data_IF_971882518964
#
_entry.id   IF_971882518964
#
_cell.length_a   1.000
_cell.length_b   1.000
_cell.length_c   1.000
_cell.angle_alpha   90.00
_cell.angle_beta   90.00
_cell.angle_gamma   90.00
#
_symmetry.space_group_name_H-M   'P 1'
#
loop_
_entity.id
_entity.type
_entity.pdbx_description
1 polymer ?
#
# COMPACT_ATOMS: atom_id res chain seq x y z
N UNK A 1 -2.07 12.33 24.15
CA UNK A 1 -2.48 13.27 22.78
C UNK A 1 -1.86 13.19 21.51
N UNK A 2 -1.77 12.41 20.68
CA UNK A 2 -1.14 12.42 19.55
C UNK A 2 -1.63 13.91 18.77
N UNK A 3 -1.06 15.46 18.56
CA UNK A 3 -1.46 16.22 17.65
C UNK A 3 -1.64 15.60 16.51
N UNK A 4 -2.31 15.26 15.99
CA UNK A 4 -2.66 14.76 14.52
C UNK A 4 -3.13 16.03 14.25
N UNK A 5 -3.49 17.61 14.24
CA UNK A 5 -3.66 18.61 13.88
C UNK A 5 -2.10 19.02 13.02
N UNK A 6 -1.20 19.11 14.37
CA UNK A 6 -0.11 19.27 13.61
C UNK A 6 0.69 18.68 12.85
N UNK A 7 0.41 17.28 12.68
CA UNK A 7 1.32 16.28 11.84
C UNK A 7 0.36 16.63 10.37
N UNK A 8 -0.74 16.80 10.09
CA UNK A 8 -1.72 17.11 8.90
C UNK A 8 -0.69 17.95 8.72
N UNK A 9 -0.57 19.33 9.50
CA UNK A 9 -0.11 20.57 9.00
C UNK A 9 1.00 20.26 8.45
N UNK A 10 2.48 19.63 9.19
CA UNK A 10 3.46 19.39 8.83
C UNK A 10 3.88 18.70 7.49
N UNK A 11 2.82 17.19 7.44
CA UNK A 11 2.53 16.57 5.98
C UNK A 11 2.23 17.92 4.60
N UNK A 12 1.35 18.97 5.17
CA UNK A 12 0.93 19.39 3.91
C UNK A 12 1.60 20.34 3.30
N UNK A 13 3.11 20.93 4.72
CA UNK A 13 3.97 21.72 4.50
C UNK A 13 5.07 20.98 3.38
N UNK A 14 5.13 19.70 3.92
CA UNK A 14 6.08 18.82 3.14
C UNK A 14 6.16 18.51 1.98
N UNK A 15 4.56 18.55 1.56
CA UNK A 15 3.91 18.10 0.26
C UNK A 15 3.82 19.36 -0.29
N UNK A 16 3.73 20.75 0.00
CA UNK A 16 3.74 22.37 -0.63
C UNK A 16 5.58 22.18 -1.53
N UNK A 17 6.47 21.59 -0.65
CA UNK A 17 8.22 21.73 -0.75
C UNK A 17 8.27 20.62 -1.69
N UNK A 18 7.08 19.89 -2.27
CA UNK A 18 7.95 18.77 -3.18
C UNK A 18 6.21 18.52 -3.98
N UNK A 19 5.71 19.89 -3.86
CA UNK A 19 4.50 20.22 -5.14
C UNK A 19 3.54 18.77 -5.31
N UNK A 20 3.49 18.38 -4.58
CA UNK A 20 2.31 17.43 -4.14
C UNK A 20 1.13 18.15 -3.68
N UNK A 21 -0.01 18.39 -5.00
CA UNK A 21 -1.33 18.65 -4.45
C UNK A 21 -2.20 18.04 -3.44
N UNK A 22 -2.26 16.82 -3.84
CA UNK A 22 -3.04 16.01 -2.82
C UNK A 22 -2.45 14.92 -2.21
N UNK A 23 -2.56 14.40 -1.14
CA UNK A 23 -1.92 13.00 -0.74
C UNK A 23 -3.32 11.71 -0.18
N UNK A 24 -3.02 10.87 -0.19
CA UNK A 24 -3.89 9.71 0.41
C UNK A 24 -3.47 9.48 1.88
N UNK A 25 -4.38 8.86 2.67
CA UNK A 25 -4.16 9.04 3.91
C UNK A 25 -4.58 7.54 4.69
N UNK A 26 -3.81 6.62 4.64
CA UNK A 26 -3.94 5.37 5.16
C UNK A 26 -4.33 5.10 6.86
N UNK A 27 -5.47 4.79 7.27
CA UNK A 27 -5.63 4.63 8.40
C UNK A 27 -4.84 3.47 9.02
N UNK A 28 -3.61 3.89 10.25
CA UNK A 28 -2.59 2.86 10.83
C UNK A 28 -3.21 2.81 12.20
N UNK A 29 -3.78 1.71 12.89
CA UNK A 29 -4.28 1.99 14.12
C UNK A 29 -2.94 2.18 15.21
N UNK A 30 -3.34 3.17 16.36
CA UNK A 30 -2.40 3.29 16.93
C UNK A 30 -2.10 2.71 18.13
N UNK A 31 -1.33 2.13 18.73
CA UNK A 31 -1.02 1.19 19.98
C UNK A 31 -1.86 1.46 21.28
N UNK A 32 -2.09 2.40 20.92
CA UNK A 32 -3.00 3.61 21.97
C UNK A 32 -4.25 3.35 22.12
N UNK A 33 -4.82 3.52 20.94
CA UNK A 33 -6.56 3.49 20.71
C UNK A 33 -6.90 2.53 20.21
N UNK A 34 -7.85 2.10 20.18
CA UNK A 34 -8.79 0.96 19.49
C UNK A 34 -8.87 1.47 17.90
N UNK A 35 -9.30 0.52 17.26
CA UNK A 35 -9.28 0.32 15.83
C UNK A 35 -10.53 1.81 15.52
N UNK A 36 -11.56 1.60 15.68
CA UNK A 36 -12.52 2.57 15.60
C UNK A 36 -12.46 4.31 16.17
N UNK A 37 -11.54 4.79 17.23
CA UNK A 37 -11.38 5.54 17.89
C UNK A 37 -10.10 6.44 16.61
N UNK A 38 -9.16 5.47 16.18
CA UNK A 38 -7.79 5.33 15.71
C UNK A 38 -8.48 5.98 13.98
N UNK A 39 -9.81 5.55 13.69
CA UNK A 39 -10.67 6.00 12.26
C UNK A 39 -11.26 7.17 12.17
N UNK A 40 -11.82 7.03 13.42
CA UNK A 40 -12.62 8.49 13.55
C UNK A 40 -11.68 9.64 14.09
N UNK A 41 -10.55 9.45 14.41
CA UNK A 41 -9.62 10.75 14.76
C UNK A 41 -8.91 10.84 13.21
N UNK A 42 -8.65 9.65 12.45
CA UNK A 42 -7.77 10.24 11.18
C UNK A 42 -8.84 11.02 10.07
N UNK A 43 -10.11 10.37 9.77
CA UNK A 43 -11.21 10.60 9.15
C UNK A 43 -11.57 12.47 9.83
N UNK A 44 -11.34 12.51 11.33
CA UNK A 44 -12.07 14.00 10.79
C UNK A 44 -11.23 15.34 11.36
N UNK A 45 -9.72 14.85 11.20
CA UNK A 45 -8.40 15.19 10.94
C UNK A 45 -8.63 15.76 9.17
N UNK A 46 -8.42 14.74 8.41
CA UNK A 46 -8.31 14.70 6.80
C UNK A 46 -9.46 15.19 6.36
N UNK A 47 -10.89 15.26 7.09
CA UNK A 47 -12.40 16.20 6.58
C UNK A 47 -11.96 18.05 6.43
N UNK A 48 -10.60 18.20 7.34
CA UNK A 48 -10.70 19.69 7.48
C UNK A 48 -9.46 19.83 6.75
N UNK A 49 -9.01 19.41 5.44
CA UNK A 49 -8.22 19.85 4.55
C UNK A 49 -8.35 18.96 3.23
N UNK A 50 -10.13 18.92 2.62
CA UNK A 50 -10.38 17.91 2.18
C UNK A 50 -9.43 18.15 0.54
N UNK A 51 -9.26 19.36 -0.07
CA UNK A 51 -8.68 19.85 -1.10
C UNK A 51 -7.39 19.38 -1.06
N UNK A 52 -6.56 18.82 0.06
CA UNK A 52 -5.27 18.25 0.16
C UNK A 52 -5.45 16.85 0.83
N UNK A 53 -5.87 16.69 1.92
CA UNK A 53 -6.02 15.05 1.73
C UNK A 53 -7.55 14.06 1.74
N UNK A 54 -6.71 13.16 1.72
CA UNK A 54 -8.18 12.33 0.82
C UNK A 54 -7.90 10.89 2.06
N UNK A 55 -9.04 10.44 2.47
CA UNK A 55 -8.87 9.21 3.07
C UNK A 55 -8.95 7.88 2.77
N UNK A 56 -7.85 6.79 2.72
CA UNK A 56 -8.38 5.56 2.85
C UNK A 56 -8.68 4.80 3.68
N UNK A 57 -9.89 3.99 3.89
CA UNK A 57 -10.14 3.35 5.25
C UNK A 57 -10.27 2.15 5.33
N UNK A 58 -10.42 0.92 6.15
CA UNK A 58 -10.88 -0.29 6.37
C UNK A 58 -9.60 -1.30 7.04
N UNK A 59 -8.16 -0.71 6.89
CA UNK A 59 -7.62 -1.40 7.37
C UNK A 59 -7.54 -1.49 9.35
N UNK A 60 -7.87 -0.32 9.38
CA UNK A 60 -8.69 -0.59 10.64
C UNK A 60 -10.14 -0.90 10.99
N UNK A 61 -11.01 -1.10 10.68
CA UNK A 61 -12.68 -1.48 10.91
C UNK A 61 -12.35 -3.04 10.04
N UNK A 62 -12.17 -3.30 9.06
CA UNK A 62 -12.53 -4.32 8.00
C UNK A 62 -11.32 -5.04 8.51
N UNK A 63 -10.34 -5.00 8.58
CA UNK A 63 -9.02 -5.64 8.88
C UNK A 63 -8.97 -6.91 10.08
N UNK A 64 -9.38 -6.42 11.29
CA UNK A 64 -9.59 -7.50 11.89
C UNK A 64 -10.78 -8.17 11.54
N UNK A 65 -11.55 -8.25 11.40
CA UNK A 65 -12.29 -9.35 10.86
C UNK A 65 -12.12 -10.09 9.67
N UNK A 66 -11.17 -9.57 8.46
CA UNK A 66 -10.51 -10.30 7.48
C UNK A 66 -9.19 -11.39 8.10
N UNK A 67 -8.38 -10.85 9.25
CA UNK A 67 -7.19 -11.49 9.97
C UNK A 67 -7.86 -12.42 10.59
N UNK A 68 -9.21 -12.45 11.59
CA UNK A 68 -9.49 -13.12 12.48
C UNK A 68 -10.54 -14.40 12.63
N UNK A 69 -10.67 -14.18 10.94
CA UNK A 69 -11.84 -15.02 10.30
C UNK A 69 -11.75 -16.13 9.14
N UNK A 70 -11.35 -17.65 9.87
CA UNK A 70 -10.81 -18.19 9.08
C UNK A 70 -11.76 -18.69 7.84
N UNK A 71 -10.97 -18.50 6.63
CA UNK A 71 -11.62 -18.10 5.12
C UNK A 71 -12.73 -19.24 4.93
N UNK A 72 -12.86 -20.70 5.46
CA UNK A 72 -13.75 -21.59 5.25
C UNK A 72 -15.04 -21.60 6.57
N UNK A 73 -14.76 -20.45 7.50
CA UNK A 73 -15.69 -19.86 8.33
C UNK A 73 -16.53 -18.70 8.22
N UNK A 74 -16.53 -17.83 6.53
CA UNK A 74 -17.05 -17.06 6.52
C UNK A 74 -18.78 -17.29 6.03
N UNK A 75 -19.60 -17.20 7.01
CA UNK A 75 -20.97 -17.34 6.94
C UNK A 75 -21.81 -16.01 6.34
N UNK A 76 -22.67 -16.03 5.72
CA UNK A 76 -23.73 -15.06 4.95
C UNK A 76 -23.90 -13.71 6.14
N UNK A 77 -23.81 -13.72 7.54
CA UNK A 77 -23.82 -12.83 8.77
C UNK A 77 -22.78 -12.32 8.55
N UNK A 78 -21.00 -12.64 8.77
CA UNK A 78 -20.27 -12.62 8.27
C UNK A 78 -19.59 -11.06 7.70
N UNK A 79 -20.57 -12.05 6.03
CA UNK A 79 -20.08 -11.03 4.94
C UNK A 79 -21.61 -10.06 4.98
N UNK A 80 -22.60 -9.97 5.59
CA UNK A 80 -23.58 -8.85 5.18
C UNK A 80 -22.93 -7.62 6.98
N UNK A 81 -21.94 -8.25 8.04
CA UNK A 81 -21.87 -7.10 8.84
C UNK A 81 -20.37 -6.68 7.81
N UNK A 82 -19.19 -7.32 7.40
CA UNK A 82 -18.59 -6.96 6.96
C UNK A 82 -18.83 -5.93 5.86
N UNK A 83 -20.13 -5.87 4.73
CA UNK A 83 -20.36 -5.12 3.58
C UNK A 83 -20.97 -4.00 4.61
N UNK A 84 -21.81 -3.94 5.58
CA UNK A 84 -22.35 -2.88 5.81
C UNK A 84 -21.22 -2.10 6.74
N UNK A 85 -19.94 -2.21 7.03
CA UNK A 85 -18.83 -1.47 7.48
C UNK A 85 -18.56 -0.85 6.27
N UNK A 86 -18.15 -1.88 5.35
CA UNK A 86 -17.48 -1.50 4.23
C UNK A 86 -18.33 -0.37 3.41
N UNK A 87 -19.55 -0.29 3.64
CA UNK A 87 -19.89 0.65 2.88
C UNK A 87 -20.72 1.65 3.47
N UNK A 88 -20.41 2.11 5.04
CA UNK A 88 -20.05 3.22 6.24
C UNK A 88 -19.45 4.17 5.50
N UNK A 89 -17.91 3.25 5.70
CA UNK A 89 -16.68 3.77 5.43
C UNK A 89 -16.55 4.64 4.38
N UNK A 90 -17.75 4.11 3.30
CA UNK A 90 -17.40 5.10 1.97
C UNK A 90 -18.55 6.03 1.92
N UNK A 91 -19.66 5.93 2.75
CA UNK A 91 -20.65 6.96 3.12
C UNK A 91 -20.13 8.00 3.94
N UNK A 92 -18.73 7.72 4.40
CA UNK A 92 -18.47 8.44 5.37
C UNK A 92 -17.23 9.18 4.84
N UNK A 93 -17.24 9.18 3.19
CA UNK A 93 -16.24 10.05 2.21
C UNK A 93 -14.59 9.21 2.32
N UNK A 94 -15.18 7.52 2.68
CA UNK A 94 -13.18 7.43 1.94
C UNK A 94 -13.42 7.27 0.59
N UNK A 95 -12.07 7.97 -0.16
CA UNK A 95 -11.77 7.79 -0.98
C UNK A 95 -12.02 6.04 -1.56
N UNK A 96 -11.75 5.33 -0.97
CA UNK A 96 -11.54 3.71 -1.37
C UNK A 96 -11.13 3.08 0.12
N UNK A 97 -10.43 1.79 -0.50
CA UNK A 97 -10.43 0.94 0.80
C UNK A 97 -8.77 1.52 1.21
N UNK A 98 -8.03 1.25 2.26
CA UNK A 98 -6.58 0.91 2.34
C UNK A 98 -6.54 1.31 3.90
N UNK A 99 -5.08 1.42 4.34
CA UNK A 99 -4.25 0.09 3.68
C UNK A 99 -4.91 -0.99 4.44
N UNK A 100 -5.47 -1.93 3.66
CA UNK A 100 -5.36 -3.49 3.46
C UNK A 100 -4.47 -4.49 3.34
N UNK A 101 -4.25 -5.33 4.61
CA UNK A 101 -3.35 -5.81 4.75
C UNK A 101 -3.52 -7.08 4.35
N UNK A 102 -2.43 -7.78 3.18
CA UNK A 102 -2.74 -9.41 3.32
C UNK A 102 -1.50 -10.15 3.61
N UNK A 103 -0.54 -9.74 3.56
CA UNK A 103 0.94 -10.02 3.83
C UNK A 103 1.88 -8.95 4.69
N UNK A 104 1.65 -8.93 5.88
CA UNK A 104 2.23 -8.02 6.38
C UNK A 104 3.78 -8.05 7.54
N UNK A 105 5.17 -8.03 7.12
CA UNK A 105 6.16 -8.56 7.75
C UNK A 105 6.31 -7.96 9.11
N UNK A 106 6.51 -8.62 10.12
CA UNK A 106 6.85 -8.20 11.21
C UNK A 106 8.62 -7.52 10.94
N UNK A 107 8.83 -6.06 11.40
CA UNK A 107 10.16 -5.60 10.40
C UNK A 107 10.91 -5.21 12.14
N UNK A 108 10.31 -4.96 12.97
CA UNK A 108 10.86 -5.27 14.62
C UNK A 108 9.44 -5.15 15.49
N UNK A 109 10.27 -5.56 17.20
CA UNK A 109 9.08 -5.89 17.75
C UNK A 109 7.68 -4.56 18.56
N UNK A 110 8.31 -3.51 17.46
CA UNK A 110 6.91 -2.38 17.55
C UNK A 110 5.95 -2.61 16.19
N UNK A 111 6.41 -3.55 15.43
CA UNK A 111 5.50 -4.20 14.23
C UNK A 111 4.88 -5.38 14.46
N UNK A 112 3.59 -5.73 13.82
CA UNK A 112 3.28 -6.42 14.05
C UNK A 112 3.12 -7.70 13.06
N UNK A 113 3.22 -8.85 12.84
CA UNK A 113 2.85 -9.92 11.08
C UNK A 113 1.47 -9.93 11.38
N UNK A 114 1.22 -9.62 9.97
CA UNK A 114 -0.72 -9.74 10.05
C UNK A 114 -0.21 -10.78 8.59
N UNK A 115 -1.62 -11.65 8.32
CA UNK A 115 -1.85 -12.06 7.42
C UNK A 115 -3.32 -12.34 7.16
N UNK A 116 -3.59 -12.21 5.87
CA UNK A 116 -5.01 -12.70 5.44
C UNK A 116 -4.98 -12.93 3.48
N UNK A 117 -5.22 -14.33 3.18
CA UNK A 117 -4.73 -14.81 2.02
C UNK A 117 -5.80 -13.85 1.12
N UNK A 118 -5.01 -12.91 0.01
CA UNK A 118 -5.65 -12.23 -0.63
C UNK A 118 -7.31 -12.84 -1.52
N UNK A 119 -7.12 -14.42 -1.39
CA UNK A 119 -8.27 -14.97 -1.89
C UNK A 119 -9.37 -15.35 -0.98
N UNK A 120 -9.11 -14.64 0.11
CA UNK A 120 -9.68 -14.70 1.46
C UNK A 120 -11.19 -14.23 0.45
N UNK A 121 -12.35 -15.38 1.08
CA UNK A 121 -14.03 -14.73 0.65
C UNK A 121 -14.43 -13.18 1.15
N UNK A 122 -13.99 -12.67 2.17
CA UNK A 122 -13.66 -10.95 2.58
C UNK A 122 -13.38 -9.94 1.53
N UNK A 123 -12.18 -10.73 1.02
CA UNK A 123 -11.15 -9.89 0.12
C UNK A 123 -12.47 -9.69 -1.40
N UNK A 124 -12.82 -10.92 -1.33
CA UNK A 124 -13.52 -11.23 -2.86
C UNK A 124 -14.58 -9.96 -2.54
N UNK A 125 -15.42 -10.34 -1.86
CA UNK A 125 -16.79 -9.70 -1.44
C UNK A 125 -16.30 -7.86 -1.20
N UNK A 126 -15.33 -7.84 -0.66
CA UNK A 126 -14.64 -6.20 -0.68
C UNK A 126 -14.18 -5.46 -2.15
N UNK A 127 -13.72 -6.38 -2.92
CA UNK A 127 -13.81 -6.20 -4.78
C UNK A 127 -15.03 -5.70 -5.11
N UNK A 128 -15.93 -6.84 -4.91
CA UNK A 128 -17.37 -6.29 -5.50
C UNK A 128 -17.95 -4.88 -4.69
N UNK A 129 -17.74 -4.58 -3.77
CA UNK A 129 -18.41 -3.56 -2.77
C UNK A 129 -17.75 -2.20 -3.60
N UNK A 130 -16.18 -2.51 -3.94
CA UNK A 130 -14.92 -1.28 -4.42
C UNK A 130 -15.69 -1.17 -6.04
N UNK A 131 -16.13 -2.42 -6.62
CA UNK A 131 -16.40 -2.19 -7.64
C UNK A 131 -17.72 -1.70 -7.97
N UNK A 132 -18.97 -1.70 -7.52
CA UNK A 132 -19.93 -1.22 -7.17
C UNK A 132 -20.32 0.36 -6.60
N UNK A 133 -19.04 0.82 -5.95
CA UNK A 133 -18.99 2.17 -5.28
C UNK A 133 -17.91 2.98 -6.62
N UNK A 134 -17.50 2.09 -7.74
CA UNK A 134 -16.77 2.43 -8.08
C UNK A 134 -15.05 3.32 -7.58
N UNK A 135 -14.69 2.83 -6.59
CA UNK A 135 -13.02 2.91 -5.68
C UNK A 135 -12.79 1.94 -5.47
N UNK A 136 -10.69 2.48 -5.72
CA UNK A 136 -10.12 1.47 -5.04
C UNK A 136 -9.75 0.52 -4.15
N UNK A 137 -9.01 -0.06 -3.89
CA UNK A 137 -8.92 -1.00 -3.01
C UNK A 137 -6.98 -1.19 -2.94
N UNK A 138 -6.53 -0.10 -1.63
CA UNK A 138 -4.92 -0.52 -1.86
C UNK A 138 -4.49 -1.38 -0.54
N UNK A 139 -3.63 -2.06 -1.59
CA UNK A 139 -3.32 -3.07 -1.11
C UNK A 139 -1.87 -3.59 -0.57
N UNK A 140 -2.08 -3.70 0.57
CA UNK A 140 -0.44 -3.97 1.12
C UNK A 140 -0.26 -5.68 1.09
N UNK A 141 0.72 -5.91 0.82
CA UNK A 141 1.51 -7.35 0.46
C UNK A 141 2.60 -7.63 0.34
N UNK A 142 2.96 -8.90 0.67
CA UNK A 142 4.57 -9.26 0.01
C UNK A 142 4.16 -10.15 -1.18
N UNK A 143 5.15 -10.06 -1.79
CA UNK A 143 5.67 -10.76 -3.59
C UNK A 143 5.44 -12.35 -2.90
N UNK A 144 5.23 -13.46 -2.62
CA UNK A 144 5.54 -14.53 -2.90
C UNK A 144 4.64 -15.45 -3.71
N UNK A 145 5.34 -15.74 -4.92
CA UNK A 145 5.02 -16.75 -5.89
C UNK A 145 4.97 -17.92 -5.67
N UNK A 146 5.89 -18.79 -4.30
CA UNK A 146 6.40 -19.64 -3.75
C UNK A 146 6.84 -19.61 -2.37
N UNK A 147 6.49 -20.52 -1.47
CA UNK A 147 6.53 -20.76 -0.07
C UNK A 147 7.52 -20.93 0.26
N UNK A 148 8.58 -20.92 1.24
CA UNK A 148 9.87 -21.27 1.56
C UNK A 148 9.79 -20.94 3.28
N UNK A 149 11.46 -21.27 3.75
CA UNK A 149 11.76 -20.84 4.94
C UNK A 149 11.56 -19.19 5.03
N UNK A 150 10.99 -18.39 6.77
CA UNK A 150 11.58 -17.17 6.65
C UNK A 150 12.39 -16.76 6.48
N UNK A 151 13.41 -15.99 5.38
CA UNK A 151 14.59 -15.68 5.92
C UNK A 151 15.16 -15.05 7.02
N UNK A 152 15.90 -15.86 7.79
CA UNK A 152 16.70 -16.06 9.20
C UNK A 152 16.95 -14.43 9.13
N UNK A 153 17.35 -13.47 8.68
CA UNK A 153 17.28 -11.58 9.37
C UNK A 153 16.04 -11.31 9.44
N UNK A 154 14.81 -12.02 8.96
CA UNK A 154 13.77 -11.25 9.64
C UNK A 154 13.20 -11.98 10.56
N UNK A 155 13.88 -12.87 10.78
CA UNK A 155 12.94 -14.14 12.06
C UNK A 155 14.25 -13.37 13.22
N UNK A 156 15.41 -13.23 12.96
CA UNK A 156 16.28 -12.56 14.23
C UNK A 156 15.68 -10.56 14.36
N UNK A 157 15.33 -10.28 13.55
CA UNK A 157 14.41 -9.11 14.02
C UNK A 157 13.37 -9.26 14.65
N UNK A 158 12.24 -9.89 14.16
CA UNK A 158 11.22 -10.20 15.29
C UNK A 158 10.57 -11.62 15.08
N UNK A 159 10.50 -11.99 16.20
CA UNK A 159 10.09 -13.55 16.35
C UNK A 159 8.74 -13.52 15.93
N UNK A 160 7.76 -12.74 15.96
CA UNK A 160 6.33 -12.91 15.79
C UNK A 160 6.10 -13.10 14.07
N UNK A 161 6.94 -13.18 12.95
CA UNK A 161 7.25 -13.84 11.82
C UNK A 161 6.90 -15.36 12.08
N UNK A 162 6.23 -15.89 10.66
CA UNK A 162 5.63 -17.48 11.16
C UNK A 162 7.11 -18.28 10.43
N UNK A 163 7.22 -19.30 10.67
CA UNK A 163 8.27 -19.87 10.76
C UNK A 163 8.79 -19.96 8.81
N UNK A 164 7.29 -19.88 8.07
CA UNK A 164 7.43 -20.45 7.10
C UNK A 164 6.49 -19.13 6.31
N UNK A 165 6.92 -18.49 4.86
CA UNK A 165 6.32 -17.69 3.83
C UNK A 165 5.45 -18.75 3.46
N UNK A 166 4.59 -18.08 3.40
CA UNK A 166 3.15 -18.09 2.80
C UNK A 166 2.64 -18.09 1.38
N UNK A 167 2.73 -18.53 0.13
CA UNK A 167 2.12 -17.46 -1.08
C UNK A 167 1.24 -16.97 -1.07
N UNK A 168 1.60 -15.44 -2.06
CA UNK A 168 0.30 -14.33 -1.81
C UNK A 168 0.05 -14.36 -3.60
N UNK A 169 1.06 -14.49 -4.43
CA UNK A 169 0.66 -14.41 -5.46
C UNK A 169 -0.51 -15.11 -6.15
N UNK A 170 -0.69 -16.48 -5.78
CA UNK A 170 -1.61 -16.99 -6.59
C UNK A 170 -2.73 -16.46 -6.09
N UNK A 171 -3.18 -16.44 -4.65
CA UNK A 171 -4.24 -15.79 -4.03
C UNK A 171 -4.68 -14.25 -4.94
N UNK A 172 -3.59 -13.54 -4.74
CA UNK A 172 -3.88 -12.63 -5.42
C UNK A 172 -4.34 -12.38 -7.41
N UNK A 173 -4.09 -13.31 -8.07
CA UNK A 173 -4.21 -13.76 -9.22
C UNK A 173 -5.89 -14.16 -9.13
N UNK A 174 -6.55 -14.51 -8.22
CA UNK A 174 -7.64 -15.00 -8.29
C UNK A 174 -8.61 -13.79 -7.29
N UNK A 175 -7.86 -12.84 -6.85
CA UNK A 175 -8.94 -11.75 -6.13
C UNK A 175 -8.94 -10.68 -7.44
N UNK A 176 -7.56 -10.42 -8.64
CA UNK A 176 -7.55 -10.18 -9.38
C UNK A 176 -8.63 -10.33 -10.69
N UNK A 177 -8.91 -11.47 -10.67
CA UNK A 177 -10.05 -12.33 -11.48
C UNK A 177 -11.32 -12.38 -11.53
N UNK A 178 -11.75 -12.43 -9.96
CA UNK A 178 -12.57 -12.39 -9.27
C UNK A 178 -13.95 -11.22 -10.24
N UNK A 179 -13.55 -9.85 -9.88
CA UNK A 179 -13.50 -8.93 -10.28
C UNK A 179 -12.78 -7.82 -11.41
N UNK A 180 -13.34 -7.75 -12.54
CA UNK A 180 -12.23 -6.78 -13.71
C UNK A 180 -12.75 -5.55 -13.49
N UNK A 181 -13.30 -5.36 -12.68
CA UNK A 181 -13.81 -3.57 -12.37
C UNK A 181 -13.75 -2.94 -11.17
N UNK A 182 -13.04 -3.92 -10.35
CA UNK A 182 -12.46 -3.00 -9.09
C UNK A 182 -10.87 -3.16 -9.50
N UNK A 183 -10.20 -2.03 -9.51
CA UNK A 183 -8.98 -1.34 -9.46
C UNK A 183 -8.25 -1.98 -7.89
N UNK A 184 -7.54 -2.44 -8.31
CA UNK A 184 -6.34 -2.84 -6.93
C UNK A 184 -5.10 -1.92 -7.14
N UNK A 185 -4.43 -1.14 -6.03
CA UNK A 185 -3.40 -0.81 -5.76
C UNK A 185 -2.79 -1.52 -5.07
N UNK A 186 -1.12 -2.04 -5.75
CA UNK A 186 -0.53 -2.95 -4.92
C UNK A 186 0.84 -1.92 -4.56
N UNK A 187 1.02 -2.00 -3.10
CA UNK A 187 1.52 -0.81 -2.24
C UNK A 187 3.22 -1.66 -2.83
N UNK A 188 3.79 -0.24 -2.67
CA UNK A 188 5.51 -0.80 -2.06
C UNK A 188 6.41 -1.33 -2.98
N UNK A 189 6.03 -1.17 -4.40
CA UNK A 189 6.61 -2.16 -5.16
C UNK A 189 7.87 -1.01 -5.45
N UNK A 190 8.85 -2.10 -5.40
CA UNK A 190 10.55 -2.04 -5.22
C UNK A 190 11.19 -2.03 -3.54
N UNK A 191 9.97 -2.39 -3.04
CA UNK A 191 10.67 -2.59 -1.53
C UNK A 191 10.41 -4.26 -1.14
N UNK A 192 11.22 -5.13 -1.72
CA UNK A 192 11.30 -6.45 -1.31
C UNK A 192 12.10 -6.99 -0.84
N UNK A 193 11.20 -7.82 0.23
CA UNK A 193 11.41 -8.26 1.50
C UNK A 193 12.15 -9.77 1.36
N UNK A 194 11.30 -10.33 0.95
CA UNK A 194 10.97 -11.80 -0.29
C UNK A 194 12.24 -12.58 -0.98
N UNK A 195 12.70 -11.77 -1.91
CA UNK A 195 13.04 -11.90 -3.23
C UNK A 195 12.63 -12.33 -3.98
N UNK A 196 11.65 -12.18 -4.02
CA UNK A 196 10.16 -12.34 -5.20
C UNK A 196 9.29 -11.37 -6.25
N UNK A 197 9.74 -10.09 -5.72
CA UNK A 197 9.15 -8.67 -6.31
C UNK A 197 10.08 -8.10 -7.24
N UNK A 198 9.96 -8.89 -8.06
CA UNK A 198 10.90 -8.84 -9.52
C UNK A 198 10.36 -8.36 -10.69
N UNK A 199 10.62 -7.44 -11.72
CA UNK A 199 9.97 -6.86 -12.65
C UNK A 199 9.36 -7.65 -13.74
N UNK A 200 9.64 -9.19 -14.00
CA UNK A 200 9.37 -9.99 -14.10
C UNK A 200 7.86 -10.48 -13.73
N UNK A 201 7.77 -10.55 -12.75
CA UNK A 201 6.72 -10.80 -11.42
C UNK A 201 5.60 -9.73 -12.04
N UNK A 202 6.00 -8.69 -11.93
CA UNK A 202 5.16 -7.25 -11.98
C UNK A 202 4.48 -7.43 -13.33
N UNK A 203 5.54 -7.60 -14.44
CA UNK A 203 5.04 -7.36 -15.61
C UNK A 203 4.16 -8.70 -16.18
N UNK A 204 4.37 -9.95 -15.71
CA UNK A 204 3.54 -10.80 -16.28
C UNK A 204 2.07 -10.50 -15.43
N UNK A 205 2.37 -10.19 -14.26
CA UNK A 205 0.66 -9.85 -13.97
C UNK A 205 -0.14 -8.56 -14.42
N UNK A 206 1.07 -7.59 -14.43
CA UNK A 206 -0.01 -6.45 -15.46
C UNK A 206 -0.21 -6.97 -16.84
N UNK A 207 0.56 -7.44 -17.75
CA UNK A 207 -0.06 -8.55 -18.53
C UNK A 207 -1.29 -8.98 -18.31
N UNK A 208 -1.36 -9.91 -17.48
CA UNK A 208 -3.04 -10.53 -17.27
C UNK A 208 -3.62 -9.70 -16.95
N UNK A 209 -3.47 -9.10 -15.77
CA UNK A 209 -4.29 -8.34 -15.00
C UNK A 209 -4.72 -6.85 -15.61
N UNK A 210 -5.49 -6.36 -16.04
CA UNK A 210 -5.60 -5.21 -16.44
C UNK A 210 -6.17 -4.04 -15.86
N UNK A 211 -6.56 -4.33 -14.15
CA UNK A 211 -7.19 -3.76 -12.96
C UNK A 211 -6.52 -4.00 -11.86
N UNK A 212 -4.97 -4.54 -12.23
CA UNK A 212 -3.88 -4.23 -11.49
C UNK A 212 -3.00 -2.83 -11.64
N UNK A 213 -2.50 -2.13 -10.67
CA UNK A 213 -2.19 -0.54 -10.48
C UNK A 213 -1.28 -1.23 -9.61
N UNK A 214 0.27 -0.31 -9.66
CA UNK A 214 1.74 -0.57 -8.57
C UNK A 214 1.82 1.23 -7.93
N UNK A 215 1.88 1.22 -6.46
CA UNK A 215 2.44 2.21 -6.30
C UNK A 215 3.96 1.54 -6.08
N UNK A 216 4.54 2.76 -6.24
CA UNK A 216 5.95 2.56 -6.24
C UNK A 216 6.50 2.97 -5.12
N UNK A 217 7.77 2.32 -4.41
CA UNK A 217 8.11 3.17 -3.16
C UNK A 217 9.51 2.43 -3.97
N UNK A 218 10.43 3.94 -3.33
CA UNK A 218 11.88 3.96 -3.55
C UNK A 218 12.67 4.03 -1.85
N UNK A 219 12.54 3.25 -1.31
CA UNK A 219 13.89 3.43 0.36
C UNK A 219 15.44 4.70 -0.26
N UNK A 220 15.75 5.13 0.40
CA UNK A 220 16.96 5.89 0.11
C UNK A 220 17.94 4.72 0.33
N UNK A 221 17.41 4.01 1.25
CA UNK A 221 18.83 2.59 1.25
C UNK A 221 18.80 1.29 0.57
N UNK A 222 19.74 1.59 -0.61
CA UNK A 222 19.85 0.40 -1.11
C UNK A 222 20.71 -0.49 -0.98
N UNK A 223 21.26 -0.72 0.22
CA UNK A 223 22.48 -1.83 0.75
C UNK A 223 22.07 -2.49 2.24
N UNK A 224 22.36 -3.40 2.49
CA UNK A 224 22.68 -3.54 4.24
C UNK A 224 23.78 -3.55 4.68
N UNK A 225 23.99 -3.61 6.17
CA UNK A 225 24.80 -2.93 7.02
C UNK A 225 26.54 -3.48 6.29
N UNK A 226 26.59 -4.94 5.82
CA UNK A 226 27.82 -5.35 5.24
C UNK A 226 27.92 -4.91 3.47
N UNK A 227 27.42 -3.79 3.31
CA UNK A 227 27.23 -3.99 1.84
C UNK A 227 26.66 -4.13 0.80
N UNK A 228 25.89 -5.36 1.21
CA UNK A 228 25.26 -6.00 0.46
C UNK A 228 24.04 -5.41 -0.27
N UNK A 229 23.87 -5.56 -1.54
CA UNK A 229 22.61 -4.59 -2.27
C UNK A 229 21.20 -5.28 -1.68
N UNK A 230 19.88 -4.82 -1.32
CA UNK A 230 18.90 -5.22 -1.44
C UNK A 230 18.16 -5.68 -2.58
N UNK A 231 17.94 -7.14 -2.48
CA UNK A 231 17.24 -7.79 -3.48
C UNK A 231 16.01 -6.45 -4.66
N UNK A 232 16.07 -6.46 -5.91
CA UNK A 232 15.15 -6.18 -6.44
C UNK A 232 14.54 -4.25 -5.97
N UNK A 233 15.75 -4.02 -5.72
CA UNK A 233 15.27 -2.06 -5.84
C UNK A 233 15.28 -1.68 -7.19
N UNK A 234 14.42 -0.49 -7.03
CA UNK A 234 14.12 0.41 -8.83
C UNK A 234 15.84 1.07 -8.64
N UNK A 235 15.95 1.47 -7.97
CA UNK A 235 17.85 2.15 -8.27
C UNK A 235 18.60 1.14 -8.06
N UNK A 236 19.55 1.40 -9.43
CA UNK A 236 21.15 0.43 -8.87
C UNK A 236 21.80 0.37 -7.57
N UNK A 237 23.18 0.16 -7.58
CA UNK A 237 24.06 0.07 -6.56
C UNK A 237 24.56 1.51 -6.50
N UNK A 238 24.51 2.50 -7.38
CA UNK A 238 24.85 3.68 -7.10
C UNK A 238 24.07 4.53 -6.48
N UNK A 239 22.68 4.12 -6.47
CA UNK A 239 21.25 5.14 -5.95
C UNK A 239 21.08 6.05 -7.22
N UNK A 240 21.86 6.14 -8.21
CA UNK A 240 21.36 7.08 -9.06
C UNK A 240 20.70 6.94 -10.17
N UNK A 241 20.14 6.13 -11.22
CA UNK A 241 19.79 5.55 -11.42
C UNK A 241 18.83 4.24 -11.66
N UNK A 242 17.41 4.21 -12.01
CA UNK A 242 16.67 3.68 -12.43
C UNK A 242 17.20 1.84 -13.02
N UNK A 243 17.70 1.12 -12.21
CA UNK A 243 17.57 -0.07 -13.04
C UNK A 243 16.89 0.26 -14.58
N UNK A 244 17.44 -0.58 -15.80
CA UNK A 244 16.96 -0.58 -16.94
C UNK A 244 15.64 -1.65 -16.95
N UNK A 245 15.32 -2.52 -16.16
CA UNK A 245 14.66 -3.55 -16.52
C UNK A 245 13.38 -2.69 -15.51
N UNK A 246 13.96 -2.08 -14.77
CA UNK A 246 12.59 -0.81 -13.73
C UNK A 246 12.34 -0.11 -14.83
N UNK A 247 13.24 0.57 -15.62
CA UNK A 247 12.56 1.74 -16.10
C UNK A 247 11.36 1.67 -17.43
N UNK A 248 12.19 0.20 -17.91
CA UNK A 248 11.20 -0.78 -19.14
C UNK A 248 9.94 -0.87 -18.41
N UNK A 249 9.74 -1.54 -17.46
CA UNK A 249 8.40 -1.87 -16.98
C UNK A 249 7.55 -0.59 -16.83
N UNK A 250 8.19 0.78 -16.34
CA UNK A 250 7.85 1.75 -16.02
C UNK A 250 6.77 2.53 -17.51
N UNK A 251 7.86 2.44 -18.24
CA UNK A 251 7.64 2.55 -19.83
C UNK A 251 6.53 2.13 -20.31
N UNK A 252 6.25 0.65 -20.58
CA UNK A 252 5.53 0.18 -20.93
C UNK A 252 4.07 -0.25 -20.20
N UNK A 253 3.88 0.15 -18.76
CA UNK A 253 3.26 0.31 -18.39
C UNK A 253 2.70 1.16 -17.56
N UNK A 254 3.35 2.99 -17.94
CA UNK A 254 3.07 3.65 -17.34
C UNK A 254 1.85 4.48 -17.09
N UNK A 255 0.63 3.86 -17.52
CA UNK A 255 -0.88 4.30 -17.27
C UNK A 255 -1.16 3.59 -15.90
N UNK A 256 -0.29 2.70 -15.36
CA UNK A 256 -0.88 1.86 -14.33
C UNK A 256 0.25 1.86 -12.96
N UNK A 257 1.03 2.59 -13.10
CA UNK A 257 2.20 2.93 -12.09
C UNK A 257 1.75 4.60 -11.44
N UNK A 258 1.68 4.67 -10.13
CA UNK A 258 1.85 5.77 -9.46
C UNK A 258 2.87 5.54 -8.34
N UNK A 259 2.93 6.51 -7.29
CA UNK A 259 3.80 7.05 -6.38
C UNK A 259 3.58 6.69 -5.24
N UNK A 260 4.36 6.01 -3.59
CA UNK A 260 3.66 5.65 -2.68
C UNK A 260 4.75 5.67 -1.84
N UNK A 261 4.85 6.89 -0.81
CA UNK A 261 6.23 7.06 -0.33
C UNK A 261 6.44 6.36 0.66
N UNK A 262 5.31 5.68 1.04
CA UNK A 262 4.94 4.77 2.56
C UNK A 262 5.70 5.99 3.86
N UNK A 263 5.29 7.11 4.05
CA UNK A 263 5.68 7.91 4.85
C UNK A 263 4.85 8.22 6.06
N UNK A 264 5.66 8.01 7.01
CA UNK A 264 4.99 8.05 8.94
C UNK A 264 4.81 10.18 8.63
N UNK A 265 4.15 10.48 9.19
CA UNK A 265 4.49 11.60 9.73
C UNK A 265 3.36 12.11 10.68
N UNK A 266 4.38 12.41 12.27
CA UNK A 266 3.93 12.72 13.82
C UNK A 266 4.32 13.99 13.90
N UNK A 267 3.79 13.85 15.20
CA UNK A 267 3.33 15.61 15.55
C UNK A 267 5.36 16.20 16.06
N UNK A 268 5.75 14.72 16.67
CA UNK A 268 6.92 15.76 16.76
C UNK A 268 8.23 15.62 15.75
N UNK A 269 9.28 16.22 15.62
CA UNK A 269 9.97 16.39 14.74
C UNK A 269 11.25 14.52 14.20
N UNK A 270 10.88 14.48 12.97
CA UNK A 270 11.03 13.43 11.84
C UNK A 270 10.60 12.28 12.33
N UNK A 271 9.58 11.60 12.35
CA UNK A 271 9.33 10.08 11.82
C UNK A 271 11.08 9.52 11.18
N UNK A 272 12.07 9.08 11.75
CA UNK A 272 13.01 8.70 11.32
C UNK A 272 12.74 7.26 10.61
N UNK A 273 11.38 6.90 10.22
CA UNK A 273 11.05 5.48 9.90
C UNK A 273 10.81 5.12 8.75
N UNK A 274 10.54 6.37 7.71
CA UNK A 274 10.22 6.62 6.38
C UNK A 274 11.76 7.11 5.50
N UNK A 275 12.61 6.67 5.07
CA UNK A 275 13.37 7.40 4.24
C UNK A 275 13.33 7.09 3.33
N UNK A 276 12.22 7.46 2.63
CA UNK A 276 11.43 6.86 1.28
C UNK A 276 11.03 8.12 0.59
N UNK A 277 10.81 9.46 1.06
CA UNK A 277 10.15 10.50 0.38
C UNK A 277 10.50 10.81 -1.07
N UNK A 278 11.34 11.14 -0.36
CA UNK A 278 12.46 12.50 -1.59
C UNK A 278 12.65 11.21 -2.90
N UNK A 279 13.35 10.06 -2.28
CA UNK A 279 13.80 9.09 -2.92
C UNK A 279 12.79 8.60 -3.89
N UNK A 280 11.71 8.28 -3.23
CA UNK A 280 10.44 7.69 -3.94
C UNK A 280 10.02 8.99 -5.17
N UNK A 281 10.01 10.70 -4.73
CA UNK A 281 9.66 11.44 -5.85
C UNK A 281 10.74 11.93 -6.85
N UNK A 282 11.63 11.21 -6.52
CA UNK A 282 12.93 11.62 -7.53
C UNK A 282 12.54 10.35 -8.57
N UNK A 283 11.91 9.36 -8.76
CA UNK A 283 11.71 8.70 -10.12
C UNK A 283 10.96 9.17 -10.89
N UNK A 284 10.02 9.93 -10.47
CA UNK A 284 9.60 11.22 -11.76
C UNK A 284 10.87 11.91 -12.83
N UNK A 285 11.90 12.33 -11.93
CA UNK A 285 13.11 12.69 -13.07
C UNK A 285 13.94 12.27 -13.72
N UNK A 286 13.74 10.65 -13.81
CA UNK A 286 14.38 9.95 -14.52
C UNK A 286 13.27 9.91 -15.84
N UNK A 287 11.98 10.23 -16.22
CA UNK A 287 11.10 10.30 -17.27
C UNK A 287 10.96 11.88 -17.87
N UNK A 288 10.51 12.13 -19.07
CA UNK A 288 9.99 13.17 -19.56
C UNK A 288 8.67 13.25 -20.29
N UNK A 289 8.10 14.16 -20.80
CA UNK A 289 6.75 14.41 -20.89
C UNK A 289 5.60 13.46 -20.63
N UNK A 290 4.86 13.02 -21.63
CA UNK A 290 3.56 12.62 -20.83
C UNK A 290 3.79 11.15 -19.67
N UNK A 291 4.81 10.61 -20.02
CA UNK A 291 4.84 9.51 -19.03
C UNK A 291 5.21 10.29 -17.17
N UNK A 292 6.10 11.50 -17.37
CA UNK A 292 6.39 11.91 -15.99
C UNK A 292 5.38 12.78 -15.53
N UNK A 293 4.37 13.17 -16.09
CA UNK A 293 2.65 13.60 -15.91
C UNK A 293 1.99 12.38 -14.94
N UNK A 294 1.71 11.34 -15.71
CA UNK A 294 1.30 10.36 -15.47
C UNK A 294 1.77 9.63 -14.30
N UNK A 295 2.88 9.60 -13.96
CA UNK A 295 3.76 8.96 -12.69
C UNK A 295 3.74 10.53 -11.40
N UNK A 296 3.40 11.67 -12.13
CA UNK A 296 3.66 12.82 -11.19
C UNK A 296 2.42 13.19 -10.09
N UNK A 297 1.27 12.34 -10.86
CA UNK A 297 -0.08 12.40 -10.41
C UNK A 297 -1.02 12.20 -11.02
N UNK A 298 -0.87 12.15 -12.31
CA UNK A 298 -2.41 12.04 -13.32
C UNK A 298 -3.30 10.62 -12.62
N UNK A 299 -2.24 9.49 -13.09
CA UNK A 299 -2.47 8.12 -12.59
C UNK A 299 -3.41 8.21 -11.49
N UNK A 300 -3.00 8.55 -9.94
CA UNK A 300 -3.29 8.59 -8.97
C UNK A 300 -4.78 9.52 -9.03
N UNK A 301 -4.74 10.21 -9.93
CA UNK A 301 -6.30 11.15 -10.11
C UNK A 301 -7.00 10.78 -10.72
N UNK A 302 -6.67 10.06 -11.98
CA UNK A 302 -7.93 9.35 -12.24
C UNK A 302 -7.71 7.98 -11.84
N UNK A 303 -7.54 7.28 -10.79
CA UNK A 303 -7.56 5.74 -10.24
C UNK A 303 -8.15 5.99 -9.03
N UNK A 304 -7.91 7.42 -8.18
CA UNK A 304 -8.66 7.65 -6.86
C UNK A 304 -9.90 8.76 -7.31
N UNK A 305 -9.92 8.73 -8.30
CA UNK A 305 -11.01 9.96 -8.57
C UNK A 305 -10.93 11.16 -7.78
N UNK A 306 -9.44 11.58 -7.81
CA UNK A 306 -9.39 12.76 -7.17
C UNK A 306 -9.92 13.79 -8.12
N UNK A 307 -10.69 14.89 -7.48
CA UNK A 307 -11.06 16.06 -8.80
C UNK A 307 -10.15 16.90 -9.12
N UNK A 308 -10.21 17.51 -9.47
CA UNK A 308 -9.57 18.64 -10.52
C UNK A 308 -8.35 19.84 -9.53
#
# INVERSE_FOLDING_TARGET
YVNLAEAAEKLIKRMDEQRIKTAMIVVVPSSRDGPDESYRQMRDRVRKHPDRLRLLAGGALLGPTLQETDPGEVTDEIKRDFRKTAEMILDEGAAGFGEMLSYHLCMNPKHSFQYAAPDHPLYLLLADIAAERDVPIDLHMEAIEKGGPMPKHLKKRCSQNPDTLVPTVPGLEVLLKHNRKTRIVWEHIGWDNTRQMTPRLMRRLLTAHPNLFLSLRAPTRNKNRNGKPFPNRIFDYSNRNIKPEWKQLILDFSDRIMLGADEFVGPFEKAKLAASFEKTWSIIDHFSGEVREKLGGENARRVFKLGG
#
